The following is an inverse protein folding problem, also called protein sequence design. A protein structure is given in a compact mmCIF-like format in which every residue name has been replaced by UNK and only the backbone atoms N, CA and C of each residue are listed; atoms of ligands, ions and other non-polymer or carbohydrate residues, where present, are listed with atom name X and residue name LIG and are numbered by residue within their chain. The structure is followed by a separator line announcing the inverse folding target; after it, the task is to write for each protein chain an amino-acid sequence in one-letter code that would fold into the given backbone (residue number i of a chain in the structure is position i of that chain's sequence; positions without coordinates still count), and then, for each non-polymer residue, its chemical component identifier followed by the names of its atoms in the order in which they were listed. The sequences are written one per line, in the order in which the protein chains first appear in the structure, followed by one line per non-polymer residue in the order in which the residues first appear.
data_IF_702819160931
#
_entry.id   IF_702819160931
#
_cell.length_a   1.000
_cell.length_b   1.000
_cell.length_c   1.000
_cell.angle_alpha   90.00
_cell.angle_beta   90.00
_cell.angle_gamma   90.00
#
_symmetry.space_group_name_H-M   'P 1'
#
loop_
_entity.id
_entity.type
_entity.pdbx_description
1 polymer ?
#
# COMPACT_ATOMS: atom_id res chain seq x y z
N UNK A 1 -5.40 -13.74 -24.82
CA UNK A 1 -3.84 -14.24 -24.96
C UNK A 1 -4.76 -15.88 -24.02
N UNK A 2 -4.33 -17.16 -24.71
CA UNK A 2 -4.73 -18.49 -24.50
C UNK A 2 -2.92 -19.27 -23.46
N UNK A 3 -3.46 -19.37 -23.01
CA UNK A 3 -1.88 -20.28 -21.59
C UNK A 3 -2.35 -20.41 -20.59
N UNK A 4 -1.31 -21.06 -20.01
CA UNK A 4 -1.14 -21.06 -18.40
C UNK A 4 0.09 -19.92 -18.04
N UNK A 5 -0.07 -19.68 -17.00
CA UNK A 5 0.76 -19.49 -16.21
C UNK A 5 0.95 -19.87 -14.35
N UNK A 6 2.20 -19.86 -14.11
CA UNK A 6 2.69 -20.04 -12.58
C UNK A 6 2.41 -18.70 -11.98
N UNK A 7 1.12 -18.98 -10.80
CA UNK A 7 0.88 -17.77 -10.03
C UNK A 7 1.20 -18.31 -8.45
N UNK A 8 1.85 -17.47 -7.56
CA UNK A 8 2.39 -17.68 -6.25
C UNK A 8 0.70 -17.61 -5.04
N UNK A 9 0.29 -18.94 -4.38
CA UNK A 9 -0.37 -18.79 -3.35
C UNK A 9 0.04 -18.19 -2.04
N UNK A 10 -0.52 -18.11 -1.02
CA UNK A 10 0.11 -17.99 0.65
C UNK A 10 -0.93 -19.16 1.46
N UNK A 11 -0.75 -20.37 1.65
CA UNK A 11 -1.94 -21.32 2.43
C UNK A 11 -1.84 -20.97 3.96
N UNK A 12 -1.27 -19.82 4.44
CA UNK A 12 -1.59 -19.63 5.79
C UNK A 12 -0.47 -20.33 6.77
N UNK A 13 0.05 -21.18 6.40
CA UNK A 13 0.93 -22.27 6.92
C UNK A 13 2.57 -21.93 6.88
N UNK A 14 3.14 -20.60 6.70
CA UNK A 14 4.23 -19.97 6.67
C UNK A 14 5.02 -20.34 5.45
N UNK A 15 4.30 -20.86 3.54
CA UNK A 15 4.83 -21.28 3.23
C UNK A 15 4.23 -21.01 1.76
N UNK A 16 4.90 -20.68 1.14
CA UNK A 16 4.53 -19.99 -0.49
C UNK A 16 4.27 -21.52 -1.64
N UNK A 17 3.19 -21.11 -1.95
CA UNK A 17 3.27 -22.45 -3.32
C UNK A 17 2.89 -22.00 -4.32
N UNK A 18 3.96 -22.76 -5.67
CA UNK A 18 3.48 -22.24 -7.19
C UNK A 18 2.67 -22.97 -7.54
N UNK A 19 1.19 -22.70 -8.21
CA UNK A 19 0.41 -23.35 -8.84
C UNK A 19 0.25 -22.75 -10.26
N UNK A 20 -0.23 -23.92 -11.08
CA UNK A 20 -0.53 -23.67 -12.28
C UNK A 20 -1.90 -22.90 -12.00
N UNK A 21 -2.49 -22.17 -13.38
CA UNK A 21 -3.66 -21.09 -13.32
C UNK A 21 -3.89 -20.69 -15.16
N UNK A 22 -4.80 -21.00 -15.33
CA UNK A 22 -5.45 -20.27 -17.03
C UNK A 22 -4.88 -18.69 -17.24
N UNK A 23 -4.62 -18.39 -18.11
CA UNK A 23 -4.13 -16.83 -18.25
C UNK A 23 -5.82 -16.15 -18.60
N UNK A 24 -6.23 -15.10 -17.57
CA UNK A 24 -7.39 -14.59 -17.61
C UNK A 24 -8.02 -14.08 -19.42
N UNK A 25 -8.97 -14.33 -19.49
CA UNK A 25 -9.52 -13.30 -20.62
C UNK A 25 -10.23 -12.05 -19.89
N UNK A 26 -10.01 -11.08 -20.33
CA UNK A 26 -10.45 -9.78 -20.09
C UNK A 26 -11.97 -9.38 -20.75
N UNK A 27 -12.84 -9.31 -19.85
CA UNK A 27 -14.46 -8.98 -20.31
C UNK A 27 -14.69 -7.66 -20.36
N UNK A 28 -15.73 -7.27 -20.44
CA UNK A 28 -16.05 -5.59 -20.54
C UNK A 28 -16.08 -4.86 -19.12
N UNK A 29 -14.95 -4.26 -19.76
CA UNK A 29 -14.19 -3.01 -18.36
C UNK A 29 -13.14 -3.54 -17.78
N UNK A 30 -12.28 -4.62 -18.44
CA UNK A 30 -11.70 -4.84 -17.90
C UNK A 30 -10.57 -5.02 -18.78
N UNK A 31 -8.97 -5.01 -17.85
CA UNK A 31 -7.88 -5.40 -19.09
C UNK A 31 -6.77 -6.63 -18.40
N UNK A 32 -6.27 -7.18 -19.27
CA UNK A 32 -5.09 -8.25 -18.65
C UNK A 32 -3.90 -7.56 -18.67
N UNK A 33 -3.43 -7.02 -17.77
CA UNK A 33 -2.11 -6.79 -17.36
C UNK A 33 -0.87 -7.54 -17.43
N UNK A 34 0.19 -7.62 -17.76
CA UNK A 34 1.58 -8.09 -17.37
C UNK A 34 2.03 -7.73 -16.69
N UNK A 35 2.19 -7.99 -15.67
CA UNK A 35 3.03 -7.90 -14.20
C UNK A 35 4.23 -7.35 -14.89
N UNK A 36 4.70 -6.04 -14.62
CA UNK A 36 6.07 -5.96 -14.35
C UNK A 36 6.65 -5.83 -13.15
N UNK A 37 6.08 -5.69 -11.97
CA UNK A 37 6.62 -5.27 -10.68
C UNK A 37 4.88 -6.44 -9.59
N UNK A 38 5.19 -6.95 -8.58
CA UNK A 38 4.30 -6.49 -7.34
C UNK A 38 4.99 -6.55 -6.22
N UNK A 39 5.14 -5.75 -5.04
CA UNK A 39 5.65 -5.34 -3.94
C UNK A 39 4.58 -6.74 -2.98
N UNK A 40 5.46 -6.72 -1.89
CA UNK A 40 5.22 -7.67 -0.63
C UNK A 40 5.08 -6.62 0.68
N UNK A 41 3.39 -6.62 0.93
CA UNK A 41 2.99 -5.45 1.55
C UNK A 41 3.05 -6.79 3.64
N UNK A 42 3.08 -5.91 4.24
CA UNK A 42 3.00 -5.98 5.75
C UNK A 42 1.98 -7.13 6.22
N UNK A 43 0.54 -6.73 5.38
CA UNK A 43 -0.69 -7.79 5.77
C UNK A 43 -0.60 -8.67 5.06
N UNK A 44 0.55 -9.05 3.72
CA UNK A 44 0.69 -10.34 3.12
C UNK A 44 1.34 -11.11 3.54
N UNK A 45 1.84 -10.81 4.82
CA UNK A 45 2.64 -11.96 5.98
C UNK A 45 1.83 -12.11 6.76
N UNK A 46 1.49 -11.07 7.58
CA UNK A 46 0.89 -10.88 8.98
C UNK A 46 -0.64 -11.46 8.71
N UNK A 47 -1.35 -11.09 7.91
CA UNK A 47 -2.56 -11.76 7.45
C UNK A 47 -2.91 -12.86 6.75
N UNK A 48 -1.84 -13.29 5.72
CA UNK A 48 -2.46 -14.24 4.83
C UNK A 48 -1.20 -15.62 4.81
N UNK A 49 0.27 -15.14 5.47
CA UNK A 49 1.20 -16.25 4.95
C UNK A 49 1.66 -16.73 6.16
N UNK A 50 1.69 -16.04 7.42
CA UNK A 50 2.06 -16.59 8.46
C UNK A 50 0.48 -17.31 9.35
N UNK A 51 0.97 -18.38 9.95
CA UNK A 51 -0.02 -19.51 10.49
C UNK A 51 -0.75 -18.51 11.85
N UNK A 52 -2.12 -18.79 11.42
CA UNK A 52 -3.33 -17.98 12.18
C UNK A 52 -4.20 -19.09 12.86
N UNK A 53 -3.22 -19.91 13.89
CA UNK A 53 -4.43 -20.98 14.51
C UNK A 53 -6.04 -21.08 13.76
N UNK A 54 -5.31 -21.36 12.56
CA UNK A 54 -6.80 -21.89 11.62
C UNK A 54 -7.77 -21.30 11.06
N UNK A 55 -7.16 -19.50 11.67
CA UNK A 55 -8.70 -18.45 11.01
C UNK A 55 -8.15 -17.60 9.87
N UNK A 56 -6.88 -17.72 9.33
CA UNK A 56 -6.95 -16.69 8.09
C UNK A 56 -6.83 -15.30 8.05
N UNK A 57 -6.98 -13.95 7.16
CA UNK A 57 -7.39 -13.26 7.24
C UNK A 57 -8.91 -12.89 6.67
N UNK A 58 -9.69 -12.23 7.44
CA UNK A 58 -11.53 -12.50 6.97
C UNK A 58 -11.81 -11.74 5.94
N UNK A 59 -12.60 -12.76 5.39
CA UNK A 59 -12.43 -12.51 4.26
C UNK A 59 -11.42 -13.30 3.12
N UNK A 60 -10.64 -13.69 3.49
CA UNK A 60 -9.52 -14.35 2.26
C UNK A 60 -10.16 -15.58 1.73
N UNK A 61 -9.64 -15.55 0.26
CA UNK A 61 -10.30 -16.91 -0.17
C UNK A 61 -8.97 -17.50 -0.62
N UNK A 62 -9.04 -18.58 0.25
CA UNK A 62 -7.89 -19.92 -0.05
C UNK A 62 -8.10 -20.03 -1.84
N UNK A 63 -6.57 -20.28 -1.76
CA UNK A 63 -6.11 -20.36 -3.67
C UNK A 63 -6.16 -19.45 -4.15
N UNK A 64 -6.45 -18.30 -3.94
CA UNK A 64 -6.15 -16.96 -4.69
C UNK A 64 -4.51 -16.64 -5.06
N UNK A 65 -4.44 -16.41 -6.08
CA UNK A 65 -2.87 -15.88 -6.56
C UNK A 65 -2.83 -14.86 -5.57
N UNK A 66 -1.71 -14.35 -4.45
CA UNK A 66 -1.09 -13.51 -3.60
C UNK A 66 -0.75 -12.25 -4.30
N UNK A 67 -0.58 -10.98 -3.48
CA UNK A 67 -0.09 -9.59 -4.15
C UNK A 67 -1.00 -8.81 -4.35
N UNK A 68 -1.54 -7.72 -3.62
CA UNK A 68 -2.54 -6.82 -3.78
C UNK A 68 -1.56 -5.67 -4.39
N UNK A 69 -0.20 -5.66 -4.79
CA UNK A 69 0.45 -4.18 -4.96
C UNK A 69 1.04 -4.44 -6.64
N UNK A 70 -0.10 -5.06 -7.45
CA UNK A 70 0.45 -4.69 -9.10
C UNK A 70 0.99 -3.62 -9.38
N UNK A 71 1.34 -3.53 -10.40
CA UNK A 71 1.47 -2.81 -11.63
C UNK A 71 2.39 -3.50 -12.92
N UNK A 72 2.00 -2.88 -13.46
CA UNK A 72 2.61 -3.69 -15.36
C UNK A 72 1.98 -2.62 -16.50
N UNK A 73 1.51 -3.33 -17.53
CA UNK A 73 1.52 -2.77 -18.52
C UNK A 73 0.76 -3.35 -19.20
N UNK A 74 -0.78 -2.87 -19.85
CA UNK A 74 -1.62 -3.52 -20.52
C UNK A 74 -1.48 -4.25 -21.92
N UNK A 75 -1.55 -5.63 -21.66
CA UNK A 75 -1.10 -6.11 -22.91
C UNK A 75 -2.85 -6.68 -23.58
N UNK A 76 -3.86 -6.62 -22.94
CA UNK A 76 -5.18 -6.88 -23.74
C UNK A 76 -6.10 -6.33 -23.35
N UNK A 77 -7.34 -6.18 -24.24
CA UNK A 77 -8.39 -5.34 -23.88
C UNK A 77 -9.67 -5.89 -23.69
N UNK A 78 -10.56 -6.07 -23.00
CA UNK A 78 -11.64 -5.80 -23.00
C UNK A 78 -11.95 -5.43 -23.50
N UNK A 79 -13.95 -5.40 -23.60
CA UNK A 79 -14.66 -4.48 -24.62
C UNK A 79 -14.98 -3.23 -23.13
N UNK A 80 -15.80 -2.25 -23.87
CA UNK A 80 -16.26 -1.09 -23.80
C UNK A 80 -15.34 -0.25 -22.43
N UNK A 81 -14.08 -0.36 -23.19
CA UNK A 81 -12.95 0.35 -21.94
C UNK A 81 -13.25 2.02 -22.70
N UNK A 82 -12.86 2.96 -21.31
CA UNK A 82 -13.26 4.69 -21.88
C UNK A 82 -11.61 5.30 -21.65
N UNK A 83 -10.87 4.78 -20.71
CA UNK A 83 -9.46 5.46 -20.25
C UNK A 83 -8.24 5.41 -20.50
N UNK A 84 -8.23 3.91 -20.81
CA UNK A 84 -6.91 2.67 -20.70
C UNK A 84 -7.78 1.98 -22.30
N UNK A 85 -5.98 2.01 -22.98
CA UNK A 85 -5.31 0.78 -23.90
C UNK A 85 -4.47 0.11 -23.49
N UNK A 86 -4.31 -0.77 -24.60
CA UNK A 86 -3.00 -1.78 -24.79
C UNK A 86 -1.91 -0.93 -24.95
N UNK A 87 -1.00 -1.16 -24.01
CA UNK A 87 0.67 -0.54 -24.32
C UNK A 87 0.20 0.42 -23.04
N UNK A 88 -0.93 0.96 -21.89
CA UNK A 88 -0.42 1.64 -21.29
C UNK A 88 -0.02 1.07 -19.57
N UNK A 89 1.01 2.02 -19.26
CA UNK A 89 1.79 1.53 -17.64
C UNK A 89 1.12 2.07 -16.91
N UNK A 90 0.37 1.05 -15.57
CA UNK A 90 -0.62 1.24 -14.70
C UNK A 90 -0.52 0.08 -13.15
N UNK A 91 -0.83 0.93 -12.91
CA UNK A 91 -0.63 0.17 -11.01
C UNK A 91 -2.41 0.13 -11.08
N UNK A 92 -2.32 -0.83 -10.34
CA UNK A 92 -3.85 -1.31 -9.94
C UNK A 92 -4.19 -0.94 -8.46
N UNK A 93 -5.50 -0.54 -7.92
CA UNK A 93 -5.53 0.24 -6.96
C UNK A 93 -5.87 -1.35 -6.74
N UNK A 94 -5.47 -1.28 -5.20
CA UNK A 94 -5.84 -2.94 -4.34
C UNK A 94 -7.20 -3.13 -4.20
N UNK A 95 -8.47 -2.05 -4.05
CA UNK A 95 -9.60 -2.61 -3.70
C UNK A 95 -10.40 -2.00 -5.11
N UNK A 96 -11.25 -3.21 -5.61
CA UNK A 96 -12.27 -3.14 -6.51
C UNK A 96 -13.28 -3.05 -5.65
N UNK A 97 -14.21 -1.24 -5.81
CA UNK A 97 -15.50 -1.81 -4.92
C UNK A 97 -16.51 -1.58 -5.91
N UNK A 98 -17.93 -1.35 -5.56
CA UNK A 98 -19.03 -1.32 -6.14
C UNK A 98 -19.07 -0.47 -8.16
N UNK A 99 -18.11 1.05 -7.29
CA UNK A 99 -18.55 2.40 -8.01
C UNK A 99 -19.74 2.81 -7.64
N UNK A 100 -20.44 2.49 -7.19
CA UNK A 100 -22.34 3.05 -6.97
C UNK A 100 -22.04 3.59 -5.49
N UNK A 101 -21.87 3.05 -4.61
CA UNK A 101 -22.16 3.01 -3.21
C UNK A 101 -21.63 4.70 -3.07
N UNK A 102 -22.11 5.30 -1.58
CA UNK A 102 -21.57 6.78 -1.58
C UNK A 102 -20.32 6.77 -1.52
N UNK A 103 -19.19 5.67 -0.72
CA UNK A 103 -17.74 5.66 -0.35
C UNK A 103 -16.89 5.80 -1.62
N UNK A 104 -17.72 4.81 -2.72
CA UNK A 104 -16.84 4.84 -3.77
C UNK A 104 -17.07 6.09 -4.96
N UNK A 105 -18.38 6.58 -4.25
CA UNK A 105 -18.54 7.80 -5.31
C UNK A 105 -17.46 9.25 -4.88
N UNK A 106 -17.13 8.79 -3.49
CA UNK A 106 -16.01 9.77 -2.94
C UNK A 106 -14.75 9.42 -2.88
N UNK A 107 -14.30 8.12 -3.89
CA UNK A 107 -12.91 7.37 -3.94
C UNK A 107 -12.12 6.75 -2.72
N UNK A 108 -13.44 6.31 -1.62
CA UNK A 108 -12.82 5.52 -0.89
C UNK A 108 -13.62 3.95 -0.90
N UNK A 109 -12.94 3.41 -1.49
CA UNK A 109 -13.65 2.14 -2.15
C UNK A 109 -13.32 0.83 -0.98
N UNK A 110 -12.15 1.48 -0.71
CA UNK A 110 -11.65 0.37 0.48
C UNK A 110 -13.17 0.72 1.29
N UNK A 111 -13.94 1.10 1.98
CA UNK A 111 -15.26 1.50 2.66
C UNK A 111 -16.40 1.06 1.98
N UNK A 112 -16.21 0.11 0.75
CA UNK A 112 -17.49 -0.19 -0.18
C UNK A 112 -17.93 -1.11 0.93
N UNK A 113 -19.25 -1.05 0.94
CA UNK A 113 -19.91 -2.02 1.45
C UNK A 113 -20.89 -3.13 1.27
N UNK A 114 -20.59 -2.92 -0.43
CA UNK A 114 -21.51 -4.11 -1.69
C UNK A 114 -20.77 -5.00 -0.97
N UNK A 115 -21.63 -6.23 -1.66
CA UNK A 115 -20.91 -7.82 -1.87
C UNK A 115 -20.09 -7.60 -2.97
N UNK A 116 -20.16 -6.98 -3.28
CA UNK A 116 -19.20 -7.00 -4.94
C UNK A 116 -17.49 -6.52 -4.58
N UNK A 117 -17.36 -6.23 -3.78
CA UNK A 117 -16.05 -4.88 -3.00
C UNK A 117 -15.15 -6.53 -2.91
N UNK A 118 -13.94 -6.21 -3.65
CA UNK A 118 -13.02 -7.52 -3.33
C UNK A 118 -11.70 -6.62 -3.32
N UNK A 119 -10.54 -7.29 -2.72
CA UNK A 119 -9.47 -6.88 -2.59
C UNK A 119 -8.48 -7.57 -3.53
N UNK A 120 -7.82 -7.54 -4.47
CA UNK A 120 -6.68 -8.08 -5.07
C UNK A 120 -5.83 -8.51 -4.26
N UNK A 121 -5.58 -10.48 -4.43
CA UNK A 121 -4.54 -10.95 -3.86
C UNK A 121 -5.15 -11.99 -2.57
N UNK A 122 -6.64 -11.44 -2.30
CA UNK A 122 -7.55 -11.75 -0.85
C UNK A 122 -8.69 -12.39 -1.63
N UNK A 123 -9.63 -11.42 -2.03
CA UNK A 123 -10.86 -12.12 -2.85
C UNK A 123 -10.89 -12.65 -4.09
N UNK A 124 -9.52 -11.83 -4.98
CA UNK A 124 -9.73 -12.17 -6.61
C UNK A 124 -8.28 -12.07 -6.21
N UNK A 125 -7.63 -13.23 -8.08
CA UNK A 125 -6.26 -12.68 -8.07
C UNK A 125 -5.54 -11.71 -7.92
N UNK A 126 -4.30 -11.98 -7.35
CA UNK A 126 -3.52 -10.08 -7.12
C UNK A 126 -2.11 -10.40 -8.15
N UNK A 127 -1.01 -9.50 -7.58
CA UNK A 127 -0.09 -9.52 -8.92
C UNK A 127 1.25 -10.71 -9.01
N UNK A 128 1.29 -11.57 -8.04
CA UNK A 128 2.36 -12.83 -7.82
C UNK A 128 1.97 -13.68 -8.62
N UNK A 129 1.73 -13.67 -10.23
CA UNK A 129 1.88 -13.81 -11.43
C UNK A 129 2.08 -13.10 -12.28
N UNK A 130 2.85 -13.55 -13.67
CA UNK A 130 2.91 -12.97 -15.01
C UNK A 130 2.04 -12.20 -15.27
N UNK A 131 0.59 -12.41 -15.36
CA UNK A 131 -0.70 -11.64 -15.52
C UNK A 131 -1.76 -11.69 -14.48
N UNK A 132 -2.16 -10.32 -13.97
CA UNK A 132 -3.40 -9.81 -13.75
C UNK A 132 -4.31 -9.10 -13.81
N UNK A 133 -5.89 -9.58 -14.16
CA UNK A 133 -7.00 -9.48 -14.58
C UNK A 133 -7.77 -8.16 -13.59
N UNK A 134 -7.42 -7.20 -13.68
CA UNK A 134 -8.20 -5.77 -13.58
C UNK A 134 -9.38 -4.76 -13.99
N UNK A 135 -10.26 -4.24 -13.28
CA UNK A 135 -11.29 -3.46 -13.76
C UNK A 135 -10.56 -2.32 -13.91
N UNK A 136 -11.05 -1.61 -14.95
CA UNK A 136 -10.51 -0.09 -15.66
C UNK A 136 -10.44 0.77 -14.44
N UNK A 137 -11.86 0.42 -13.98
CA UNK A 137 -12.00 1.54 -12.59
C UNK A 137 -10.67 1.73 -11.52
N UNK A 138 -10.66 0.60 -11.50
CA UNK A 138 -9.25 0.04 -10.40
C UNK A 138 -7.70 0.55 -10.66
N UNK A 139 -7.72 1.70 -12.02
CA UNK A 139 -6.52 2.00 -12.95
C UNK A 139 -6.37 2.89 -12.60
N UNK A 140 -4.86 3.08 -12.14
CA UNK A 140 -4.16 4.52 -12.19
C UNK A 140 -2.91 4.71 -13.37
N UNK A 141 -2.84 5.73 -13.85
CA UNK A 141 -1.68 5.40 -15.03
C UNK A 141 -0.32 5.94 -14.38
N UNK A 142 0.45 5.58 -14.72
CA UNK A 142 2.07 5.25 -14.15
C UNK A 142 2.76 6.56 -15.18
N UNK A 143 2.90 7.50 -14.58
CA UNK A 143 4.27 8.44 -15.35
C UNK A 143 5.00 7.81 -15.67
N UNK A 144 5.94 8.22 -17.25
CA UNK A 144 6.79 7.54 -17.55
C UNK A 144 8.09 7.75 -16.82
N UNK A 145 8.14 8.87 -16.00
CA UNK A 145 9.26 9.20 -15.18
C UNK A 145 9.21 7.96 -13.32
N UNK A 146 8.65 7.38 -13.43
CA UNK A 146 8.48 6.93 -12.23
C UNK A 146 8.43 5.08 -12.88
N UNK A 147 9.55 4.06 -12.34
CA UNK A 147 9.41 3.32 -12.77
C UNK A 147 8.58 2.16 -11.96
N UNK A 148 8.07 0.98 -12.66
CA UNK A 148 7.36 -0.29 -11.99
C UNK A 148 7.26 -0.71 -10.57
N UNK A 149 8.55 -0.14 -10.13
CA UNK A 149 9.03 -0.99 -8.64
C UNK A 149 8.18 0.17 -8.03
N UNK A 150 8.50 1.64 -8.35
CA UNK A 150 7.80 3.00 -7.57
C UNK A 150 6.42 2.74 -7.98
N UNK A 151 5.55 2.39 -8.68
CA UNK A 151 4.07 2.00 -9.15
C UNK A 151 3.77 1.09 -8.17
N UNK A 152 4.25 -0.06 -8.33
CA UNK A 152 3.84 -0.96 -7.39
C UNK A 152 3.74 -1.00 -5.77
N UNK A 153 4.57 0.20 -5.23
CA UNK A 153 4.64 1.08 -4.04
C UNK A 153 3.69 1.70 -3.87
N UNK A 154 2.97 2.24 -4.69
CA UNK A 154 1.73 3.34 -5.15
C UNK A 154 0.78 2.61 -4.73
N UNK A 155 0.69 1.27 -5.49
CA UNK A 155 -0.80 0.61 -5.44
C UNK A 155 -1.19 0.47 -3.92
N UNK A 156 -0.67 -0.07 -2.76
CA UNK A 156 -1.11 0.12 -1.31
C UNK A 156 -0.14 0.77 -0.63
N UNK A 157 1.05 0.41 0.03
CA UNK A 157 1.94 1.46 0.95
C UNK A 157 2.04 3.27 0.91
N UNK A 158 2.01 3.72 -0.39
CA UNK A 158 1.72 5.12 -0.47
C UNK A 158 0.55 5.72 -0.27
N UNK A 159 -0.57 4.98 -1.21
CA UNK A 159 -1.69 5.22 -1.53
C UNK A 159 -2.36 5.48 0.29
N UNK A 160 -1.98 4.34 0.97
CA UNK A 160 -2.84 4.12 2.18
C UNK A 160 -1.60 5.66 3.01
N UNK A 161 -0.72 5.86 2.77
CA UNK A 161 -0.29 6.68 3.93
C UNK A 161 -0.58 8.53 3.03
N UNK A 162 -1.24 8.46 1.88
CA UNK A 162 -1.49 9.79 1.43
C UNK A 162 -3.02 9.78 1.66
N UNK A 163 -4.09 9.10 1.86
CA UNK A 163 -5.11 8.83 2.23
C UNK A 163 -4.76 9.65 3.57
N UNK A 164 -4.55 8.72 5.02
CA UNK A 164 -4.15 9.33 5.86
C UNK A 164 -3.50 10.56 5.98
N UNK A 165 -2.86 10.90 5.81
CA UNK A 165 -2.15 12.62 6.04
C UNK A 165 -3.39 13.52 5.10
N UNK A 166 -3.92 13.38 4.14
CA UNK A 166 -5.35 13.80 3.98
C UNK A 166 -6.24 13.78 5.02
N UNK A 167 -6.20 12.93 5.36
CA UNK A 167 -7.56 12.93 6.62
C UNK A 167 -7.33 13.80 7.99
N UNK A 168 -6.08 13.92 7.82
CA UNK A 168 -5.38 14.49 9.29
C UNK A 168 -5.06 15.78 8.57
N UNK A 169 -5.25 16.42 7.16
CA UNK A 169 -5.29 17.57 6.62
C UNK A 169 -3.65 18.18 6.82
N UNK A 170 -2.59 17.58 6.83
CA UNK A 170 -1.25 17.97 7.19
C UNK A 170 -0.81 18.98 6.01
N UNK A 171 -0.32 20.59 6.61
CA UNK A 171 -0.11 21.02 5.99
C UNK A 171 1.25 22.37 6.54
N UNK A 172 1.67 23.19 5.73
CA UNK A 172 2.85 23.75 6.67
C UNK A 172 2.94 24.42 7.66
N UNK A 173 1.85 24.21 8.41
CA UNK A 173 1.92 24.44 9.93
C UNK A 173 2.43 23.34 10.56
N UNK A 174 2.31 22.68 10.26
CA UNK A 174 2.29 21.23 10.97
C UNK A 174 3.80 20.77 11.11
N UNK A 175 4.01 19.96 12.55
CA UNK A 175 5.19 18.92 12.96
C UNK A 175 4.45 17.58 12.97
N UNK A 176 4.79 17.34 12.34
CA UNK A 176 4.68 15.84 12.13
C UNK A 176 5.27 14.43 12.52
N UNK A 177 5.30 13.64 13.40
CA UNK A 177 5.68 12.73 14.36
C UNK A 177 5.42 11.54 13.63
N UNK A 178 6.40 10.61 13.13
CA UNK A 178 6.56 9.37 12.41
C UNK A 178 6.91 8.24 12.91
N UNK A 179 5.96 7.20 13.86
CA UNK A 179 6.48 6.12 15.05
C UNK A 179 6.80 5.01 14.02
N UNK A 180 8.12 4.92 14.37
CA UNK A 180 8.17 3.16 13.57
C UNK A 180 8.32 3.74 11.87
N UNK A 181 10.17 3.61 11.43
CA UNK A 181 10.35 3.68 10.41
C UNK A 181 10.37 2.48 9.08
N UNK A 182 9.78 1.38 9.07
CA UNK A 182 9.39 0.20 7.86
C UNK A 182 9.24 1.31 6.67
N UNK A 183 8.96 0.37 5.48
CA UNK A 183 8.00 1.41 4.25
C UNK A 183 7.07 2.09 4.28
N UNK A 184 5.73 2.03 5.21
CA UNK A 184 5.02 2.70 5.52
C UNK A 184 4.99 4.45 5.90
N UNK A 185 6.19 3.83 7.17
CA UNK A 185 6.87 5.16 7.86
C UNK A 185 8.02 5.63 7.04
N UNK A 186 8.73 5.26 6.49
CA UNK A 186 9.51 6.05 5.20
C UNK A 186 8.70 7.15 4.33
N UNK A 187 7.24 5.82 3.78
CA UNK A 187 6.60 6.51 2.94
C UNK A 187 6.05 7.73 3.65
N UNK A 188 5.63 7.72 4.82
CA UNK A 188 4.79 8.40 5.75
C UNK A 188 5.26 10.00 5.84
N UNK A 189 6.96 9.95 6.01
CA UNK A 189 7.65 11.13 6.03
C UNK A 189 8.27 11.61 5.04
N UNK A 190 7.96 10.86 3.81
CA UNK A 190 8.24 11.01 2.33
C UNK A 190 6.89 12.16 1.89
N UNK A 191 6.05 12.02 2.07
CA UNK A 191 4.73 12.38 2.16
C UNK A 191 4.66 13.70 2.45
N UNK A 192 4.21 13.38 4.22
CA UNK A 192 4.11 14.64 4.54
C UNK A 192 5.09 15.72 4.66
N UNK A 193 6.85 15.48 3.96
CA UNK A 193 7.46 16.43 3.43
C UNK A 193 6.69 17.11 2.10
N UNK A 194 6.47 16.13 1.20
CA UNK A 194 6.15 16.76 0.07
C UNK A 194 4.42 17.54 0.39
N UNK A 195 3.40 17.11 1.13
CA UNK A 195 2.78 17.99 1.32
C UNK A 195 2.56 19.41 2.34
N UNK A 196 4.35 19.45 2.51
CA UNK A 196 4.46 20.31 3.13
C UNK A 196 4.71 20.75 4.13
N UNK A 197 4.58 19.69 5.33
CA UNK A 197 4.93 19.42 6.53
C UNK A 197 5.92 20.87 7.36
N UNK A 198 5.93 21.31 7.89
CA UNK A 198 7.08 22.64 8.29
C UNK A 198 8.42 21.49 9.07
N UNK A 199 8.11 20.55 9.73
CA UNK A 199 8.67 19.76 10.68
C UNK A 199 8.51 18.15 10.56
N UNK A 200 9.33 17.53 10.15
CA UNK A 200 8.87 16.35 10.40
C UNK A 200 10.06 15.14 11.34
N UNK A 201 9.60 14.47 11.92
CA UNK A 201 10.29 13.85 12.90
C UNK A 201 9.92 11.77 12.91
N UNK A 202 11.38 11.56 12.59
CA UNK A 202 11.38 9.80 12.59
C UNK A 202 11.50 9.44 14.06
N UNK A 203 10.63 8.39 14.62
CA UNK A 203 10.86 7.56 15.90
C UNK A 203 11.00 6.14 15.23
N UNK A 204 12.37 5.40 15.89
CA UNK A 204 12.29 3.90 15.25
C UNK A 204 13.34 3.35 15.98
N UNK A 205 13.12 1.87 16.48
CA UNK A 205 14.04 1.40 17.45
C UNK A 205 15.51 0.83 16.81
N UNK A 206 15.03 0.02 15.32
CA UNK A 206 16.39 -0.36 14.79
C UNK A 206 17.01 0.91 14.00
N UNK A 207 18.51 1.19 14.14
CA UNK A 207 19.35 1.92 13.92
C UNK A 207 19.49 1.68 12.59
N UNK A 208 19.80 0.74 11.45
CA UNK A 208 19.50 0.83 10.52
C UNK A 208 18.40 1.30 9.62
N UNK A 209 17.52 1.35 10.12
CA UNK A 209 16.30 2.14 9.75
C UNK A 209 16.47 3.50 9.76
N UNK A 210 17.00 3.56 11.18
CA UNK A 210 17.28 5.11 11.19
C UNK A 210 17.90 5.50 10.52
N UNK A 211 19.32 5.49 10.00
CA UNK A 211 20.21 5.63 9.15
C UNK A 211 19.83 5.72 7.89
N UNK A 212 19.15 4.65 7.29
CA UNK A 212 18.51 5.13 5.90
C UNK A 212 17.55 6.32 5.84
N UNK A 213 16.73 6.68 6.88
CA UNK A 213 15.77 7.85 7.07
C UNK A 213 16.61 9.19 6.91
N UNK A 214 17.63 9.28 7.33
CA UNK A 214 18.47 9.76 7.31
C UNK A 214 19.53 10.34 6.20
N UNK A 215 19.96 9.47 5.89
CA UNK A 215 20.67 9.65 4.48
C UNK A 215 19.82 9.60 3.69
N UNK A 216 18.74 8.92 3.32
CA UNK A 216 17.68 9.32 2.47
C UNK A 216 16.99 11.02 2.47
N UNK A 217 17.13 11.78 3.64
CA UNK A 217 16.85 13.32 4.46
C UNK A 217 15.41 13.37 4.07
N UNK A 218 14.51 11.98 4.45
CA UNK A 218 13.26 11.74 4.68
C UNK A 218 12.55 12.53 5.82
N UNK A 219 13.16 13.06 6.68
CA UNK A 219 13.06 13.56 8.37
C UNK A 219 13.97 14.64 8.31
N UNK A 220 13.37 16.01 9.08
CA UNK A 220 14.42 16.66 9.84
C UNK A 220 15.26 16.05 10.80
N UNK A 221 14.50 15.53 11.58
CA UNK A 221 14.79 14.84 13.06
C UNK A 221 14.56 13.27 12.78
N UNK A 222 15.47 12.27 13.29
CA UNK A 222 15.06 10.90 13.67
C UNK A 222 16.22 11.15 14.77
N UNK A 223 15.39 9.64 15.77
CA UNK A 223 15.46 9.50 16.83
C UNK A 223 15.13 8.11 17.13
N UNK A 224 16.05 7.37 18.28
CA UNK A 224 15.51 6.51 19.13
C UNK A 224 14.62 6.51 19.92
N UNK A 225 13.81 5.62 20.33
CA UNK A 225 12.52 5.98 21.75
C UNK A 225 13.32 5.49 22.81
N UNK A 226 13.58 6.50 23.63
CA UNK A 226 14.48 6.34 24.35
C UNK A 226 13.95 7.30 26.09
N UNK A 227 14.05 7.67 26.87
CA UNK A 227 13.41 8.72 27.89
C UNK A 227 13.53 9.96 27.56
N UNK A 228 14.59 10.30 27.11
CA UNK A 228 15.20 11.74 26.14
C UNK A 228 14.52 12.20 25.16
N UNK A 229 13.43 10.76 24.46
CA UNK A 229 12.66 11.12 22.81
C UNK A 229 11.94 12.52 23.46
N UNK A 230 11.19 12.08 24.13
CA UNK A 230 9.70 13.38 24.37
C UNK A 230 10.47 14.40 24.62
N UNK A 231 11.56 15.06 25.86
CA UNK A 231 12.04 16.12 25.69
C UNK A 231 12.59 16.47 24.37
N UNK A 232 13.39 15.90 23.45
CA UNK A 232 13.81 16.58 22.07
C UNK A 232 12.81 17.06 21.60
N UNK A 233 11.68 16.52 21.32
CA UNK A 233 10.26 16.91 20.67
C UNK A 233 10.06 17.85 21.05
N UNK A 234 9.60 18.14 22.46
CA UNK A 234 8.89 19.19 23.15
C UNK A 234 10.18 20.06 23.34
N UNK A 235 11.48 20.09 23.04
CA UNK A 235 12.36 21.38 22.62
C UNK A 235 12.33 21.61 21.17
N UNK A 236 11.85 20.43 20.32
CA UNK A 236 11.77 21.09 18.80
C UNK A 236 10.86 22.00 18.42
N UNK A 237 9.45 22.19 19.02
CA UNK A 237 8.60 22.19 19.44
C UNK A 237 7.93 23.32 20.90
N UNK A 238 9.06 24.08 20.97
CA UNK A 238 8.91 24.86 21.83
C UNK A 238 7.86 24.55 22.89
N UNK A 239 7.64 23.29 23.46
CA UNK A 239 6.98 22.87 24.39
C UNK A 239 6.11 22.76 24.12
N UNK A 240 5.38 22.65 22.91
CA UNK A 240 4.21 22.73 22.01
C UNK A 240 3.95 21.19 21.88
N UNK A 241 4.59 20.16 21.43
CA UNK A 241 4.83 18.89 20.80
C UNK A 241 4.40 18.79 19.48
N UNK A 242 4.42 18.26 18.71
CA UNK A 242 3.98 17.86 17.57
C UNK A 242 1.89 18.16 17.35
N UNK A 243 1.35 18.76 16.13
CA UNK A 243 0.15 19.13 15.67
C UNK A 243 -0.16 17.29 15.14
N UNK A 244 1.11 16.56 14.27
CA UNK A 244 -0.10 15.49 13.76
C UNK A 244 1.28 14.42 14.23
N UNK A 245 0.61 13.39 14.88
CA UNK A 245 1.01 12.12 14.85
C UNK A 245 0.62 10.82 13.94
N UNK A 246 1.64 9.68 13.76
CA UNK A 246 1.47 8.50 12.80
C UNK A 246 2.06 7.59 13.18
N UNK A 247 1.59 6.45 13.76
CA UNK A 247 2.21 5.16 14.31
C UNK A 247 1.58 4.34 13.41
N UNK A 248 2.95 4.27 12.47
CA UNK A 248 3.40 3.23 11.71
C UNK A 248 4.49 2.13 12.20
N UNK A 249 4.37 1.49 13.26
CA UNK A 249 4.69 0.70 14.19
C UNK A 249 4.20 -0.49 14.39
N UNK A 250 2.52 -0.48 14.15
CA UNK A 250 1.88 -1.66 14.83
C UNK A 250 2.30 -2.89 15.97
N UNK A 251 2.97 -1.68 17.09
CA UNK A 251 3.16 -2.13 18.29
C UNK A 251 2.64 -1.05 19.40
N UNK A 252 2.31 -1.75 20.63
CA UNK A 252 1.60 -0.94 21.68
C UNK A 252 2.81 0.36 21.89
N UNK A 253 3.66 0.55 21.93
CA UNK A 253 4.83 1.59 22.83
C UNK A 253 4.80 2.55 21.59
N UNK A 254 4.57 1.70 20.68
CA UNK A 254 4.57 3.09 19.20
C UNK A 254 3.63 3.73 19.69
N UNK A 255 2.25 3.48 19.91
CA UNK A 255 1.25 3.94 19.93
C UNK A 255 1.44 4.95 21.39
N UNK A 256 1.82 4.77 22.13
CA UNK A 256 1.91 5.17 23.40
C UNK A 256 2.83 6.53 22.82
N UNK A 257 3.73 6.23 22.17
CA UNK A 257 4.43 7.57 21.84
C UNK A 257 4.43 8.30 21.01
N UNK A 258 2.76 8.17 20.06
CA UNK A 258 2.83 9.33 19.03
C UNK A 258 1.26 9.46 19.95
N UNK A 259 0.94 9.21 21.07
CA UNK A 259 -0.27 10.10 21.43
C UNK A 259 0.33 11.19 22.44
#
# INVERSE_FOLDING_TARGET
MQGKMMGAILPGNSTVELREFDIPTPGVGQVLIKTMASTICGSDIRAIYREHVGKGAEGYIPGTIAGHEPCGIIVEEGTHLKRFKKGDRVVVYHISGCGLCHDCRMGYAISCSSSQRAAYGWQRDGGMAPYVLAEEKDLVLLPDELSYLDGAQIACGFGTVYEALEKISVSGNDAVLVVGLGPVGLATLQLAKAMGANLTIGVEVKEDRRLMAKELGLADHVFAPNDETLQYILDLTGGHGVEKAVDCSANEGGRTLAI
#
